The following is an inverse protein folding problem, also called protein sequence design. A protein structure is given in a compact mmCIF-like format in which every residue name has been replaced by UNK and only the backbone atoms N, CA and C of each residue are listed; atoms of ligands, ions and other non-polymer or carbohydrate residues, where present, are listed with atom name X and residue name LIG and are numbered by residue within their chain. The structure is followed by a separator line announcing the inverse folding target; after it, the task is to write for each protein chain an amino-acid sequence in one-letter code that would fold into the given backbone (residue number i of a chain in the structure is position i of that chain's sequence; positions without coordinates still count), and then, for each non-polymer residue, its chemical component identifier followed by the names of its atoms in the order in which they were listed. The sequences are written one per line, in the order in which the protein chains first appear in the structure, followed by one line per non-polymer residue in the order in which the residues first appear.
data_IF_666436501319
#
_entry.id   IF_666436501319
#
_cell.length_a   1.000
_cell.length_b   1.000
_cell.length_c   1.000
_cell.angle_alpha   90.00
_cell.angle_beta   90.00
_cell.angle_gamma   90.00
#
_symmetry.space_group_name_H-M   'P 1'
#
loop_
_entity.id
_entity.type
_entity.pdbx_description
1 polymer ?
#
# COMPACT_ATOMS: atom_id res chain seq x y z
N UNK A 1 34.67 20.11 13.82
CA UNK A 1 34.70 18.62 13.27
C UNK A 1 33.30 17.85 13.25
N UNK A 2 32.82 17.29 12.05
CA UNK A 2 31.51 17.87 12.32
C UNK A 2 30.77 16.15 13.30
N UNK A 3 30.21 16.27 13.83
CA UNK A 3 29.86 15.33 14.84
C UNK A 3 28.45 14.94 14.00
N UNK A 4 28.10 13.80 12.95
CA UNK A 4 27.10 13.49 12.27
C UNK A 4 26.62 12.18 13.35
N UNK A 5 25.24 13.05 14.01
CA UNK A 5 24.40 12.88 14.64
C UNK A 5 23.28 11.71 13.76
N UNK A 6 23.60 10.28 13.47
CA UNK A 6 22.74 9.54 12.79
C UNK A 6 21.67 8.73 13.99
N UNK A 7 20.50 9.87 14.20
CA UNK A 7 19.41 9.41 14.67
C UNK A 7 18.92 8.16 13.38
N UNK A 8 18.63 6.98 14.02
CA UNK A 8 17.41 5.97 13.30
C UNK A 8 16.51 6.50 13.03
N UNK A 9 16.39 6.83 12.17
CA UNK A 9 14.92 7.69 11.83
C UNK A 9 13.85 5.88 11.85
N UNK A 10 13.10 6.44 12.73
CA UNK A 10 12.04 5.45 13.59
C UNK A 10 11.49 4.46 12.31
N UNK A 11 11.75 2.88 12.92
CA UNK A 11 11.00 2.35 12.02
C UNK A 11 9.93 2.14 11.75
N UNK A 12 9.42 2.56 10.32
CA UNK A 12 7.96 2.96 10.16
C UNK A 12 7.16 1.57 9.94
N UNK A 13 5.77 1.60 10.40
CA UNK A 13 5.48 0.27 11.49
C UNK A 13 5.08 -0.52 9.74
N UNK A 14 6.15 -0.34 9.13
CA UNK A 14 4.98 -1.32 7.60
C UNK A 14 6.32 -2.93 7.12
N UNK A 15 7.61 -2.62 8.15
CA UNK A 15 9.02 -3.65 7.98
C UNK A 15 8.55 -4.55 8.82
N UNK A 16 7.36 -5.44 9.41
CA UNK A 16 7.47 -6.16 9.70
C UNK A 16 7.06 -7.70 9.07
N UNK A 17 6.79 -7.27 7.81
CA UNK A 17 6.00 -8.41 7.39
C UNK A 17 6.73 -8.82 6.02
N UNK A 18 7.95 -7.82 5.32
CA UNK A 18 8.43 -7.89 4.25
C UNK A 18 9.61 -8.59 4.44
N UNK A 19 10.21 -9.11 5.40
CA UNK A 19 11.32 -9.95 5.64
C UNK A 19 11.43 -11.20 5.60
N UNK A 20 10.49 -11.97 5.66
CA UNK A 20 10.38 -13.64 5.84
C UNK A 20 8.94 -13.95 5.21
N UNK A 21 9.91 -14.60 3.96
CA UNK A 21 8.90 -15.25 2.69
C UNK A 21 7.42 -15.58 3.26
N UNK A 22 6.68 -14.76 3.87
CA UNK A 22 5.67 -15.03 4.53
C UNK A 22 4.27 -15.11 3.14
N UNK A 23 3.06 -15.59 3.67
CA UNK A 23 2.40 -16.57 2.80
C UNK A 23 1.46 -15.15 2.21
N UNK A 24 0.81 -15.16 0.83
CA UNK A 24 0.54 -14.22 0.29
C UNK A 24 -0.73 -13.72 0.89
N UNK A 25 -0.65 -12.84 1.76
CA UNK A 25 -1.03 -11.87 2.35
C UNK A 25 -2.49 -10.90 1.66
N UNK A 26 -3.73 -11.70 1.46
CA UNK A 26 -4.31 -11.27 0.59
C UNK A 26 -5.55 -10.44 1.42
N UNK A 27 -5.59 -9.09 1.36
CA UNK A 27 -6.35 -8.21 1.98
C UNK A 27 -7.79 -7.71 1.27
N UNK A 28 -8.69 -7.53 2.13
CA UNK A 28 -10.06 -7.29 1.36
C UNK A 28 -10.14 -5.40 1.41
N UNK A 29 -10.94 -5.40 0.93
CA UNK A 29 -11.18 -3.93 0.67
C UNK A 29 -11.39 -2.90 1.51
N UNK A 30 -11.98 -3.51 2.84
CA UNK A 30 -11.97 -3.16 4.41
C UNK A 30 -10.86 -3.08 4.98
N UNK A 31 -9.51 -3.91 4.54
CA UNK A 31 -8.30 -3.61 5.27
C UNK A 31 -7.31 -2.61 4.96
N UNK A 32 -7.43 -2.43 3.51
CA UNK A 32 -6.87 -1.23 2.84
C UNK A 32 -7.66 -0.39 2.98
N UNK A 33 -8.96 0.12 3.89
CA UNK A 33 -9.66 1.25 4.04
C UNK A 33 -9.28 1.42 5.38
N UNK A 34 -8.96 0.66 6.61
CA UNK A 34 -8.38 0.82 7.59
C UNK A 34 -6.26 1.34 7.23
N UNK A 35 -5.76 0.15 6.29
CA UNK A 35 -4.37 0.80 6.38
C UNK A 35 -3.97 2.38 5.93
N UNK A 36 -5.08 2.21 5.01
CA UNK A 36 -4.48 3.66 4.57
C UNK A 36 -5.25 4.65 5.60
N UNK A 37 -6.08 4.49 6.62
CA UNK A 37 -7.13 5.74 6.92
C UNK A 37 -7.98 6.31 6.64
N UNK A 38 -8.74 5.65 4.85
CA UNK A 38 -9.35 6.45 4.00
C UNK A 38 -11.00 6.06 4.21
N UNK A 39 -11.82 6.95 4.23
CA UNK A 39 -13.47 6.63 3.82
C UNK A 39 -13.64 5.37 2.88
N UNK A 40 -14.87 4.61 2.81
CA UNK A 40 -14.96 3.70 1.65
C UNK A 40 -15.46 4.26 0.36
N UNK A 41 -15.72 5.85 0.58
CA UNK A 41 -15.93 6.69 -0.46
C UNK A 41 -14.83 7.00 -1.52
N UNK A 42 -13.93 7.01 -0.57
CA UNK A 42 -12.18 7.42 -1.06
C UNK A 42 -11.84 6.31 -1.95
N UNK A 43 -11.78 4.81 -1.04
CA UNK A 43 -11.47 3.84 -1.78
C UNK A 43 -12.39 3.64 -2.71
N UNK A 44 -13.53 3.91 -2.90
CA UNK A 44 -14.60 3.59 -3.92
C UNK A 44 -13.57 4.14 -5.26
N UNK A 45 -13.31 5.62 -5.35
CA UNK A 45 -13.00 6.86 -5.86
C UNK A 45 -11.46 5.75 -6.78
N UNK A 46 -10.84 5.89 -5.53
CA UNK A 46 -9.17 4.68 -5.78
C UNK A 46 -9.56 3.92 -7.07
N UNK A 47 -10.66 3.08 -7.26
CA UNK A 47 -11.19 2.34 -8.17
C UNK A 47 -11.52 2.49 -9.59
N UNK A 48 -11.92 3.82 -9.45
CA UNK A 48 -12.17 4.17 -10.81
C UNK A 48 -10.85 4.47 -11.59
N UNK A 49 -11.16 4.37 -13.18
CA UNK A 49 -9.88 4.52 -14.14
C UNK A 49 -9.68 5.72 -14.00
N UNK A 50 -10.50 6.83 -13.59
CA UNK A 50 -10.08 8.00 -13.84
C UNK A 50 -9.19 8.56 -12.53
N UNK A 51 -8.97 7.66 -11.50
CA UNK A 51 -8.50 8.12 -10.37
C UNK A 51 -7.00 8.29 -10.63
N UNK A 52 -6.09 9.04 -10.22
CA UNK A 52 -4.33 9.11 -10.78
C UNK A 52 -3.74 8.52 -9.28
N UNK A 53 -4.57 8.20 -8.23
CA UNK A 53 -4.15 7.34 -7.25
C UNK A 53 -4.91 5.64 -7.62
N UNK A 54 -5.33 5.53 -8.68
CA UNK A 54 -6.11 3.76 -9.22
C UNK A 54 -5.28 2.79 -8.38
N UNK A 55 -5.90 1.98 -8.01
CA UNK A 55 -5.62 1.02 -6.93
C UNK A 55 -5.27 0.16 -8.05
N UNK A 56 -4.20 -1.13 -7.31
CA UNK A 56 -3.96 -2.32 -9.09
C UNK A 56 -5.23 -3.00 -8.42
N UNK A 57 -5.72 -3.79 -10.14
CA UNK A 57 -6.26 -4.34 -9.89
C UNK A 57 -6.33 -5.67 -8.85
N UNK A 58 -8.03 -6.24 -8.50
CA UNK A 58 -7.86 -7.30 -7.18
C UNK A 58 -7.43 -8.77 -7.87
N UNK A 59 -6.82 -9.33 -7.33
CA UNK A 59 -6.38 -10.66 -8.09
C UNK A 59 -7.82 -11.61 -7.45
N UNK A 60 -8.42 -11.34 -6.50
CA UNK A 60 -9.78 -12.61 -6.05
C UNK A 60 -11.02 -11.59 -6.39
N UNK A 61 -11.91 -12.06 -6.57
CA UNK A 61 -13.19 -11.79 -7.08
C UNK A 61 -13.85 -10.10 -7.32
N UNK A 62 -14.66 -9.45 -7.24
CA UNK A 62 -15.31 -8.23 -7.77
C UNK A 62 -16.13 -7.40 -6.93
N UNK A 63 -15.98 -6.22 -6.88
CA UNK A 63 -16.59 -5.26 -5.96
C UNK A 63 -15.90 -5.29 -4.24
N UNK A 64 -16.86 -5.96 -3.52
CA UNK A 64 -17.25 -6.39 -2.13
C UNK A 64 -16.40 -7.50 -1.70
N UNK A 65 -16.41 -7.94 -2.47
CA UNK A 65 -15.45 -9.35 -2.21
C UNK A 65 -14.13 -9.78 -3.15
N UNK A 66 -13.91 -8.39 -3.28
CA UNK A 66 -12.69 -7.98 -3.91
C UNK A 66 -11.51 -8.31 -3.17
N UNK A 67 -10.17 -8.84 -3.33
CA UNK A 67 -8.64 -8.95 -2.67
C UNK A 67 -7.64 -8.79 -3.59
N UNK A 68 -6.98 -7.70 -2.70
CA UNK A 68 -5.71 -7.69 -3.11
C UNK A 68 -3.97 -8.34 -2.95
N UNK A 69 -4.05 -8.79 -3.58
CA UNK A 69 -2.12 -9.31 -3.08
C UNK A 69 -1.47 -8.26 -2.22
N UNK A 70 -0.94 -8.46 -1.62
CA UNK A 70 -0.19 -7.37 -0.87
C UNK A 70 1.32 -7.07 -1.36
N UNK A 71 1.21 -7.76 -2.16
CA UNK A 71 2.77 -7.90 -3.34
C UNK A 71 2.75 -6.54 -4.41
N UNK A 72 1.33 -6.97 -4.80
CA UNK A 72 0.43 -5.63 -5.53
C UNK A 72 0.43 -4.06 -5.06
N UNK A 73 0.01 -4.07 -4.23
CA UNK A 73 -0.12 -3.19 -3.45
C UNK A 73 1.35 -2.20 -2.92
N UNK A 74 2.15 -3.03 -2.75
CA UNK A 74 3.45 -2.98 -2.33
C UNK A 74 4.64 -2.37 -3.29
N UNK A 75 4.04 -2.94 -4.74
CA UNK A 75 4.65 -2.22 -5.55
C UNK A 75 3.76 -1.42 -6.05
N UNK A 76 2.68 -1.03 -6.14
CA UNK A 76 2.17 0.04 -6.91
C UNK A 76 2.43 1.35 -5.75
N UNK A 77 2.81 1.03 -4.32
CA UNK A 77 3.25 1.84 -3.51
C UNK A 77 4.46 2.56 -3.61
N UNK A 78 5.43 1.80 -4.41
CA UNK A 78 6.99 1.83 -4.84
C UNK A 78 6.62 2.84 -6.15
N UNK A 79 5.91 2.16 -6.60
CA UNK A 79 5.83 3.10 -8.61
C UNK A 79 5.76 4.12 -8.03
N UNK A 80 4.83 4.69 -7.21
CA UNK A 80 4.17 6.22 -6.94
C UNK A 80 5.21 7.03 -6.15
N UNK A 81 6.16 6.24 -4.91
CA UNK A 81 7.43 7.16 -4.73
C UNK A 81 8.46 7.68 -5.44
N UNK A 82 8.78 6.52 -6.42
CA UNK A 82 9.68 6.92 -7.14
C UNK A 82 9.30 7.74 -8.55
N UNK A 83 7.94 8.12 -8.31
CA UNK A 83 7.13 9.27 -9.21
C UNK A 83 7.43 10.90 -8.91
N UNK A 84 8.05 10.80 -7.78
CA UNK A 84 8.19 12.24 -6.65
C UNK A 84 9.56 12.57 -6.54
N UNK A 85 10.11 11.71 -7.03
CA UNK A 85 11.52 11.89 -7.18
C UNK A 85 12.50 12.13 -7.99
N UNK A 86 11.73 12.60 -9.10
CA UNK A 86 12.44 12.25 -10.52
C UNK A 86 12.27 14.57 -11.08
#
# INVERSE_FOLDING_TARGET
MSEQSLTPTAPTMIDVFAAAGAPSCFFSGADLQKRYSISPATFWRWRQPDCPHKLPDPRFGDGKSARWALEDIVQWENAKQQSHEA
#
